data_IF_874078719321
#
_entry.id   IF_874078719321
#
_cell.length_a   1.000
_cell.length_b   1.000
_cell.length_c   1.000
_cell.angle_alpha   90.00
_cell.angle_beta   90.00
_cell.angle_gamma   90.00
#
_symmetry.space_group_name_H-M   'P 1'
#
loop_
_entity.id
_entity.type
_entity.pdbx_description
1 polymer ?
#
# COMPACT_ATOMS: atom_id res chain seq x y z
N UNK A 1 5.32 2.97 55.67
CA UNK A 1 5.43 1.65 55.14
C UNK A 1 4.03 0.73 55.74
N UNK A 2 3.24 0.96 56.43
CA UNK A 2 2.01 -0.24 56.52
C UNK A 2 0.92 -0.06 55.22
N UNK A 3 0.82 1.13 54.53
CA UNK A 3 -0.28 1.17 53.53
C UNK A 3 0.30 0.91 52.34
N UNK A 4 1.89 1.01 51.93
CA UNK A 4 1.85 0.07 50.84
C UNK A 4 1.88 -1.04 50.88
N UNK A 5 2.42 -1.61 52.41
CA UNK A 5 2.55 -3.41 52.27
C UNK A 5 0.65 -3.54 52.79
N UNK A 6 -0.39 -2.89 52.47
CA UNK A 6 -2.05 -3.22 52.94
C UNK A 6 -1.86 -3.13 51.15
N UNK A 7 -2.03 -2.54 50.49
CA UNK A 7 -2.00 -2.33 49.12
C UNK A 7 -1.39 -2.78 47.79
N UNK A 8 -0.10 -2.94 48.48
CA UNK A 8 0.84 -3.88 47.66
C UNK A 8 0.13 -4.77 46.21
N UNK A 9 -0.85 -5.49 46.54
CA UNK A 9 -1.48 -6.39 45.57
C UNK A 9 -2.45 -5.22 44.36
N UNK A 10 -3.32 -4.48 45.09
CA UNK A 10 -3.61 -3.65 44.35
C UNK A 10 -2.86 -2.48 43.50
N UNK A 11 -2.15 -2.17 43.69
CA UNK A 11 -1.19 -1.41 42.86
C UNK A 11 -0.19 -1.80 42.08
N UNK A 12 0.02 -3.44 42.26
CA UNK A 12 0.83 -4.70 41.55
C UNK A 12 -0.26 -4.86 40.31
N UNK A 13 -1.59 -4.48 41.02
CA UNK A 13 -2.82 -5.03 39.93
C UNK A 13 -2.60 -3.65 38.72
N UNK A 14 -3.22 -2.50 39.44
CA UNK A 14 -3.21 -1.54 38.86
C UNK A 14 -2.12 -1.09 37.95
N UNK A 15 -1.04 -1.35 38.23
CA UNK A 15 0.19 -1.32 37.23
C UNK A 15 -0.04 -2.05 35.93
N UNK A 16 -0.11 -3.31 36.27
CA UNK A 16 -0.84 -4.47 35.12
C UNK A 16 -1.62 -4.41 34.42
N UNK A 17 -2.78 -3.68 34.91
CA UNK A 17 -3.66 -3.47 33.81
C UNK A 17 -3.54 -2.29 33.34
N UNK A 18 -2.97 -1.65 33.62
CA UNK A 18 -2.66 0.11 32.91
C UNK A 18 -1.09 -0.51 31.61
N UNK A 19 0.01 -1.06 32.23
CA UNK A 19 0.62 -1.85 31.32
C UNK A 19 0.38 -2.96 29.76
N UNK A 20 -1.06 -3.25 30.50
CA UNK A 20 -1.97 -4.19 29.09
C UNK A 20 -2.23 -3.53 28.40
N UNK A 21 -3.54 -2.17 28.90
CA UNK A 21 -4.23 -1.43 27.89
C UNK A 21 -2.52 -0.38 27.34
N UNK A 22 -2.17 0.09 27.61
CA UNK A 22 -0.74 0.91 26.78
C UNK A 22 -0.01 0.30 26.02
N UNK A 23 0.14 -1.37 26.32
CA UNK A 23 0.95 -2.61 25.65
C UNK A 23 0.04 -2.49 24.12
N UNK A 24 -1.33 -2.55 24.49
CA UNK A 24 -2.89 -2.83 23.84
C UNK A 24 -2.92 -1.95 22.61
N UNK A 25 -2.62 -0.39 22.97
CA UNK A 25 -3.02 0.73 22.63
C UNK A 25 -2.25 0.91 21.25
N UNK A 26 -0.93 0.64 21.97
CA UNK A 26 0.72 0.97 21.25
C UNK A 26 0.65 -0.32 20.12
N UNK A 27 0.09 -1.59 20.19
CA UNK A 27 -0.13 -3.09 19.39
C UNK A 27 -0.61 -2.06 18.02
N UNK A 28 -2.00 -1.73 18.63
CA UNK A 28 -3.23 -1.53 17.76
C UNK A 28 -2.51 -0.03 17.03
N UNK A 29 -1.69 0.60 17.20
CA UNK A 29 -1.94 2.33 16.35
C UNK A 29 -0.14 3.06 16.70
N UNK A 30 0.33 1.74 16.93
CA UNK A 30 2.20 2.57 16.76
C UNK A 30 2.74 1.15 16.03
N UNK A 31 3.18 0.11 16.90
CA UNK A 31 3.96 -0.92 16.72
C UNK A 31 3.66 -1.46 15.36
N UNK A 32 4.88 -1.10 14.46
CA UNK A 32 4.53 -1.97 13.04
C UNK A 32 4.37 -3.49 13.31
N UNK A 33 3.84 -4.10 12.16
CA UNK A 33 3.71 -5.31 12.67
C UNK A 33 3.95 -6.25 10.99
N UNK A 34 5.20 -6.79 10.78
CA UNK A 34 5.47 -7.39 9.66
C UNK A 34 4.78 -9.18 9.34
N UNK A 35 3.55 -9.12 8.16
CA UNK A 35 3.18 -10.55 8.23
C UNK A 35 4.21 -11.20 7.11
N UNK A 36 4.57 -10.30 5.91
CA UNK A 36 5.22 -11.13 4.79
C UNK A 36 6.09 -10.03 4.39
N UNK A 37 6.92 -10.23 3.88
CA UNK A 37 8.11 -9.53 3.09
C UNK A 37 8.05 -10.02 1.18
N UNK A 38 7.85 -8.69 0.67
CA UNK A 38 8.00 -8.83 -0.67
C UNK A 38 9.67 -9.12 -0.87
N UNK A 39 9.95 -10.21 -1.24
CA UNK A 39 11.25 -10.25 -1.79
C UNK A 39 10.82 -9.55 -3.27
N UNK A 40 12.31 -9.04 -3.63
CA UNK A 40 12.71 -8.36 -4.48
C UNK A 40 12.86 -9.49 -5.80
N UNK A 41 11.88 -9.99 -6.66
CA UNK A 41 12.08 -10.84 -7.99
C UNK A 41 13.08 -10.51 -8.67
N UNK A 42 14.40 -11.18 -8.39
CA UNK A 42 15.29 -11.07 -8.79
C UNK A 42 15.19 -12.02 -10.38
N UNK A 43 14.82 -11.24 -11.06
CA UNK A 43 14.77 -11.58 -12.84
C UNK A 43 16.32 -12.14 -12.58
N UNK A 44 16.53 -13.35 -12.60
CA UNK A 44 17.75 -13.86 -13.01
C UNK A 44 18.35 -13.11 -14.03
N UNK A 45 19.48 -12.39 -14.13
CA UNK A 45 20.58 -11.57 -15.06
C UNK A 45 21.83 -11.61 -14.00
N UNK A 46 22.55 -12.42 -14.81
CA UNK A 46 23.80 -12.99 -14.20
C UNK A 46 24.77 -11.31 -14.47
N UNK A 47 26.10 -10.92 -13.28
CA UNK A 47 26.78 -10.32 -13.21
C UNK A 47 27.46 -9.87 -14.28
N UNK A 48 27.48 -8.00 -13.86
CA UNK A 48 28.60 -7.18 -14.41
C UNK A 48 28.37 -6.36 -15.51
N UNK A 49 27.68 -5.57 -15.14
CA UNK A 49 28.26 -3.73 -15.26
C UNK A 49 27.30 -2.87 -14.80
N UNK A 50 27.81 -1.82 -14.30
CA UNK A 50 27.11 -0.48 -13.85
C UNK A 50 26.86 -0.05 -15.19
N UNK A 51 25.76 0.17 -16.03
CA UNK A 51 24.60 0.56 -16.59
C UNK A 51 23.46 1.24 -16.10
N UNK A 52 23.25 2.17 -15.54
CA UNK A 52 22.12 3.11 -15.77
C UNK A 52 21.53 2.52 -16.80
N UNK A 53 20.44 1.67 -16.59
CA UNK A 53 19.39 1.52 -17.72
C UNK A 53 18.18 2.20 -17.47
N UNK A 54 18.79 3.94 -17.77
CA UNK A 54 17.97 4.87 -18.28
C UNK A 54 17.04 4.06 -19.59
N UNK A 55 15.91 3.67 -19.43
CA UNK A 55 15.12 4.27 -20.41
C UNK A 55 15.01 5.64 -20.83
N UNK A 56 15.94 6.11 -21.21
CA UNK A 56 16.40 7.11 -22.36
C UNK A 56 15.11 6.34 -23.59
N UNK A 57 13.83 6.57 -22.95
CA UNK A 57 12.80 5.97 -24.44
C UNK A 57 13.18 7.24 -24.45
N UNK A 58 12.40 7.94 -25.78
CA UNK A 58 12.56 9.39 -26.66
C UNK A 58 11.16 9.50 -26.16
N UNK A 59 10.42 9.31 -25.32
CA UNK A 59 9.29 10.11 -24.27
C UNK A 59 9.52 11.69 -24.32
N UNK A 60 8.32 12.05 -23.75
CA UNK A 60 8.17 13.36 -23.99
C UNK A 60 7.92 13.32 -22.23
N UNK A 61 8.35 14.20 -21.71
CA UNK A 61 7.65 14.29 -20.13
C UNK A 61 8.06 15.66 -20.35
N UNK A 62 6.87 16.43 -19.22
CA UNK A 62 7.11 17.21 -18.55
C UNK A 62 6.16 17.40 -16.72
N UNK A 63 5.56 18.32 -16.77
CA UNK A 63 5.33 18.30 -14.97
C UNK A 63 4.25 17.64 -15.42
N UNK A 64 3.24 17.80 -16.16
CA UNK A 64 2.01 17.31 -15.71
C UNK A 64 1.78 16.59 -17.56
N UNK A 65 2.62 15.35 -18.09
CA UNK A 65 2.62 14.58 -19.20
C UNK A 65 4.02 13.99 -19.17
N UNK A 66 3.44 12.72 -19.55
CA UNK A 66 4.42 11.84 -19.97
C UNK A 66 3.99 10.52 -20.67
N UNK A 67 4.95 10.31 -22.11
CA UNK A 67 4.29 9.85 -23.32
C UNK A 67 5.71 8.87 -24.13
N UNK A 68 5.36 7.93 -24.01
CA UNK A 68 5.87 7.05 -25.07
C UNK A 68 5.27 5.70 -25.55
N UNK A 69 6.16 4.92 -25.93
CA UNK A 69 5.48 3.66 -26.87
C UNK A 69 4.02 3.18 -26.08
N UNK A 70 4.74 2.96 -24.60
CA UNK A 70 3.96 2.09 -23.60
C UNK A 70 3.01 2.92 -23.28
N UNK A 71 2.82 4.14 -22.88
CA UNK A 71 2.24 4.78 -21.88
C UNK A 71 1.78 6.16 -22.07
N UNK A 72 0.70 6.72 -22.24
CA UNK A 72 0.18 8.37 -22.14
C UNK A 72 -0.61 8.72 -21.11
N UNK A 73 0.44 9.79 -20.22
CA UNK A 73 -0.03 9.79 -19.13
C UNK A 73 -0.49 11.39 -19.79
N UNK A 74 -1.54 12.05 -18.77
CA UNK A 74 -1.79 13.39 -18.48
C UNK A 74 -2.70 14.26 -17.44
N UNK A 75 -2.27 14.75 -16.87
CA UNK A 75 -2.38 15.46 -15.27
C UNK A 75 -3.42 16.55 -16.03
N UNK A 76 -4.51 16.74 -15.67
CA UNK A 76 -5.30 18.12 -15.85
C UNK A 76 -5.63 18.56 -14.31
N UNK A 77 -5.93 20.00 -14.08
CA UNK A 77 -5.75 20.75 -12.86
C UNK A 77 -7.24 21.48 -13.12
N UNK A 78 -7.89 21.20 -12.70
CA UNK A 78 -9.23 21.87 -12.16
C UNK A 78 -9.92 22.15 -10.68
N UNK A 79 -10.59 22.97 -11.11
CA UNK A 79 -11.07 24.09 -9.33
C UNK A 79 -12.72 23.82 -9.19
N UNK A 80 -13.31 23.44 -8.20
CA UNK A 80 -14.39 23.64 -7.93
C UNK A 80 -14.57 23.89 -6.53
N UNK A 81 -15.62 24.98 -6.35
CA UNK A 81 -16.51 25.25 -5.18
C UNK A 81 -15.01 24.95 -3.65
N UNK A 82 -13.89 26.14 -4.23
CA UNK A 82 -12.26 26.12 -3.60
C UNK A 82 -11.95 25.17 -3.32
N UNK A 83 -12.16 23.96 -4.04
CA UNK A 83 -11.17 22.47 -3.99
C UNK A 83 -10.51 22.71 -4.92
N UNK A 84 -9.11 22.74 -5.11
CA UNK A 84 -8.34 22.25 -5.93
C UNK A 84 -8.01 20.45 -6.30
N UNK A 85 -8.33 20.13 -7.26
CA UNK A 85 -8.32 19.01 -8.27
C UNK A 85 -7.16 18.13 -9.60
N UNK A 86 -7.07 17.63 -9.00
CA UNK A 86 -6.55 16.48 -10.55
C UNK A 86 -6.67 14.89 -11.16
N UNK A 87 -7.02 15.42 -12.07
CA UNK A 87 -6.97 14.22 -13.00
C UNK A 87 -6.24 13.33 -13.99
N UNK A 88 -5.58 12.20 -13.48
CA UNK A 88 -4.68 12.09 -14.09
C UNK A 88 -5.48 10.96 -15.14
N UNK A 89 -5.20 11.27 -16.55
CA UNK A 89 -5.75 9.98 -17.65
C UNK A 89 -4.17 9.51 -17.95
N UNK A 90 -4.56 8.72 -17.77
CA UNK A 90 -3.38 7.09 -18.04
C UNK A 90 -4.05 6.09 -18.90
N UNK A 91 -3.08 6.29 -19.88
CA UNK A 91 -2.99 5.07 -21.30
C UNK A 91 -1.90 4.10 -21.47
N UNK A 92 -2.57 2.82 -20.96
CA UNK A 92 -0.91 1.69 -21.20
C UNK A 92 -1.13 0.77 -22.54
N UNK A 93 -0.45 0.09 -22.86
CA UNK A 93 -0.31 -0.58 -24.15
C UNK A 93 -0.70 -2.13 -23.51
N UNK A 94 -0.42 -2.26 -22.18
CA UNK A 94 -0.33 -3.66 -21.43
C UNK A 94 -0.63 -3.24 -19.99
N UNK A 95 -1.32 -4.07 -19.12
CA UNK A 95 -1.61 -3.76 -17.77
C UNK A 95 -0.18 -4.14 -16.62
N UNK A 96 0.39 -5.12 -17.85
CA UNK A 96 1.85 -5.14 -16.79
C UNK A 96 2.62 -4.05 -16.50
N UNK A 97 2.37 -2.24 -17.05
CA UNK A 97 2.87 -1.57 -16.66
C UNK A 97 2.53 -0.88 -15.41
N UNK A 98 1.01 -1.26 -14.94
CA UNK A 98 0.00 -1.25 -13.92
C UNK A 98 1.00 -2.19 -12.40
N UNK A 99 1.37 -1.62 -11.84
CA UNK A 99 1.98 -2.09 -10.72
C UNK A 99 1.86 -1.70 -9.14
N UNK A 100 1.57 -2.62 -8.31
CA UNK A 100 1.40 -1.96 -6.24
C UNK A 100 2.92 -2.28 -5.91
N UNK A 101 3.02 -1.40 -4.92
CA UNK A 101 4.38 -1.12 -4.08
C UNK A 101 3.35 -1.24 -2.57
N UNK A 102 4.23 -1.86 -1.93
CA UNK A 102 3.72 -1.76 -0.49
C UNK A 102 4.99 -1.27 0.19
N UNK A 103 4.37 -0.34 1.34
CA UNK A 103 5.39 0.39 1.64
C UNK A 103 6.57 -0.53 3.08
N UNK A 104 7.77 -0.05 2.78
CA UNK A 104 8.55 -0.61 3.43
C UNK A 104 9.19 -2.38 2.65
N UNK A 105 8.44 -2.47 1.78
CA UNK A 105 8.44 -3.99 0.63
C UNK A 105 7.74 -4.99 1.56
N UNK A 106 6.80 -4.45 2.43
CA UNK A 106 6.29 -5.33 3.56
C UNK A 106 4.62 -5.36 3.31
N UNK A 107 3.90 -6.49 3.40
CA UNK A 107 2.45 -6.55 3.67
C UNK A 107 2.60 -6.48 5.29
N UNK A 108 1.43 -6.01 5.79
CA UNK A 108 1.55 -5.81 7.46
C UNK A 108 0.88 -4.76 7.94
N UNK A 109 0.86 -4.97 9.32
CA UNK A 109 0.53 -2.96 10.15
C UNK A 109 0.91 -2.46 10.97
N UNK A 110 0.76 -0.73 10.45
CA UNK A 110 1.31 0.44 11.21
C UNK A 110 2.77 0.44 10.55
N UNK A 111 2.81 -0.28 9.28
CA UNK A 111 4.09 -0.19 8.00
C UNK A 111 3.82 1.30 7.26
N UNK A 112 4.66 2.12 7.31
CA UNK A 112 4.38 3.90 6.61
C UNK A 112 4.83 4.16 5.77
N UNK A 113 5.33 4.72 4.66
CA UNK A 113 6.02 5.24 3.77
C UNK A 113 5.56 6.49 3.04
N UNK A 114 6.17 7.29 2.51
CA UNK A 114 5.69 7.97 1.28
C UNK A 114 5.25 7.97 0.08
N UNK A 115 3.76 7.86 -0.53
CA UNK A 115 4.15 7.66 -2.23
C UNK A 115 5.53 8.30 -2.55
N UNK A 116 5.66 9.25 -2.58
CA UNK A 116 7.26 9.79 -3.16
C UNK A 116 8.26 8.40 -3.47
N UNK A 117 8.76 8.41 -1.62
CA UNK A 117 9.34 7.45 -1.47
C UNK A 117 9.71 5.95 -2.22
N UNK A 118 7.84 6.11 -2.11
CA UNK A 118 8.10 4.07 -2.79
C UNK A 118 8.12 4.33 -4.25
N UNK A 119 7.38 5.51 -4.84
CA UNK A 119 7.82 6.10 -6.42
C UNK A 119 9.20 6.04 -6.53
N UNK A 120 9.81 6.48 -5.68
CA UNK A 120 11.23 6.63 -5.99
C UNK A 120 12.09 5.61 -6.44
N UNK A 121 11.60 4.98 -5.11
CA UNK A 121 12.70 2.91 -4.93
C UNK A 121 11.95 2.10 -6.13
N UNK A 122 11.15 2.33 -6.72
CA UNK A 122 10.51 1.66 -7.65
C UNK A 122 10.66 2.15 -9.48
N UNK A 123 11.15 3.41 -9.46
CA UNK A 123 11.24 3.88 -10.44
C UNK A 123 10.09 4.98 -11.28
N UNK A 124 8.98 5.01 -10.91
CA UNK A 124 7.65 5.10 -11.12
C UNK A 124 8.11 5.98 -11.93
N UNK A 125 7.00 5.97 -12.96
CA UNK A 125 6.79 7.12 -13.82
C UNK A 125 5.44 8.06 -13.09
N UNK A 126 4.51 7.63 -12.23
CA UNK A 126 3.36 7.98 -11.94
C UNK A 126 2.90 7.10 -10.77
N UNK A 127 2.57 7.82 -9.87
CA UNK A 127 2.28 6.73 -8.70
C UNK A 127 1.19 7.91 -7.76
N UNK A 128 0.22 6.84 -7.29
CA UNK A 128 -0.81 7.58 -6.14
C UNK A 128 -1.10 6.68 -4.78
N UNK A 129 -1.29 6.71 -3.73
CA UNK A 129 -1.61 5.80 -2.85
C UNK A 129 -2.79 5.13 -3.29
N UNK A 130 -2.79 3.67 -2.50
CA UNK A 130 -4.05 2.97 -3.28
C UNK A 130 -5.00 2.64 -1.22
N UNK A 131 -5.14 1.66 -1.17
CA UNK A 131 -6.14 1.03 -0.21
C UNK A 131 -5.49 1.61 1.82
N UNK A 132 -6.44 1.48 2.39
CA UNK A 132 -5.90 1.06 3.87
C UNK A 132 -5.59 0.22 4.19
N UNK A 133 -5.34 -0.81 3.53
CA UNK A 133 -5.36 -2.11 3.67
C UNK A 133 -4.49 -2.62 5.29
N UNK A 134 -3.75 -2.17 5.89
CA UNK A 134 -2.76 -2.19 7.16
C UNK A 134 -4.20 -1.89 8.49
N UNK A 135 -4.74 -0.96 7.94
CA UNK A 135 -5.76 -0.95 9.58
C UNK A 135 -7.13 -2.16 9.62
N UNK A 136 -7.35 -2.46 8.81
CA UNK A 136 -8.44 -3.40 8.85
C UNK A 136 -7.66 -4.79 8.82
N UNK A 137 -8.50 -6.06 9.71
CA UNK A 137 -8.17 -7.66 9.34
C UNK A 137 -8.31 -8.41 8.83
N UNK A 138 -9.43 -7.32 7.72
CA UNK A 138 -10.36 -8.18 6.50
C UNK A 138 -10.78 -7.77 5.65
N UNK A 139 -10.99 -8.12 4.43
CA UNK A 139 -11.07 -7.09 2.87
C UNK A 139 -10.10 -8.08 2.17
N UNK A 140 -10.12 -8.04 0.72
CA UNK A 140 -9.35 -8.87 0.48
C UNK A 140 -8.17 -7.79 0.00
N UNK A 141 -6.84 -8.52 0.04
CA UNK A 141 -5.45 -8.04 -0.67
C UNK A 141 -4.84 -9.01 -1.30
N UNK A 142 -4.65 -8.38 -2.73
CA UNK A 142 -3.82 -8.99 -3.95
C UNK A 142 -3.25 -7.64 -4.28
N UNK A 143 -2.10 -8.08 -4.69
CA UNK A 143 -0.76 -7.43 -4.86
C UNK A 143 -0.06 -8.02 -6.10
N UNK A 144 -0.17 -7.33 -7.69
CA UNK A 144 0.74 -8.16 -8.67
C UNK A 144 0.41 -9.58 -8.70
N UNK A 145 -0.48 -9.98 -8.57
CA UNK A 145 -1.66 -11.49 -8.39
C UNK A 145 -0.73 -12.27 -7.15
N UNK A 146 -0.25 -11.90 -6.01
CA UNK A 146 0.00 -12.84 -5.24
C UNK A 146 -0.99 -11.92 -4.33
N UNK A 147 -1.66 -13.12 -3.22
CA UNK A 147 -2.74 -13.08 -2.21
C UNK A 147 -2.19 -12.91 -0.80
N UNK A 148 -2.15 -11.99 -0.14
CA UNK A 148 -1.76 -11.45 0.81
C UNK A 148 -3.29 -11.60 2.27
N UNK A 149 -4.18 -12.08 1.97
CA UNK A 149 -5.32 -11.76 2.64
C UNK A 149 -6.33 -12.43 1.80
N UNK A 150 -6.96 -13.30 2.28
CA UNK A 150 -8.54 -13.80 1.90
C UNK A 150 -9.16 -13.74 2.75
N UNK A 151 -10.22 -12.92 3.68
CA UNK A 151 -10.76 -12.82 4.26
C UNK A 151 -11.61 -11.62 4.13
N UNK A 152 -12.96 -12.36 3.67
CA UNK A 152 -14.21 -11.40 3.55
C UNK A 152 -14.33 -10.42 4.79
N UNK A 153 -14.52 -9.32 4.74
CA UNK A 153 -15.20 -8.55 5.43
C UNK A 153 -16.59 -8.13 6.46
N UNK A 154 -17.68 -8.53 5.14
CA UNK A 154 -19.02 -9.16 5.06
C UNK A 154 -19.56 -8.27 3.90
N UNK A 155 -20.64 -8.55 3.55
CA UNK A 155 -21.44 -8.31 2.39
C UNK A 155 -21.79 -6.90 1.86
N UNK A 156 -21.50 -6.08 2.14
CA UNK A 156 -21.80 -4.41 2.04
C UNK A 156 -20.26 -4.12 1.39
N UNK A 157 -19.57 -4.61 1.38
CA UNK A 157 -18.36 -3.85 0.95
C UNK A 157 -17.74 -4.57 -0.34
N UNK A 158 -17.39 -3.40 -1.25
CA UNK A 158 -17.19 -3.72 -2.71
C UNK A 158 -15.22 -3.43 -2.74
N UNK A 159 -15.07 -4.03 -3.60
CA UNK A 159 -13.58 -4.08 -3.69
C UNK A 159 -13.53 -3.54 -5.52
N UNK A 160 -12.67 -3.38 -5.80
CA UNK A 160 -12.02 -3.36 -7.45
C UNK A 160 -10.67 -3.85 -7.20
N UNK A 161 -11.09 -4.60 -8.13
CA UNK A 161 -9.81 -5.66 -9.05
C UNK A 161 -9.89 -4.94 -10.23
N UNK A 162 -8.19 -5.14 -10.40
CA UNK A 162 -7.56 -5.36 -11.75
C UNK A 162 -6.95 -6.41 -12.18
N UNK A 163 -7.43 -7.14 -13.30
CA UNK A 163 -7.59 -8.60 -13.68
C UNK A 163 -6.10 -8.49 -14.66
N UNK A 164 -5.64 -9.31 -14.95
CA UNK A 164 -4.53 -9.67 -15.80
C UNK A 164 -4.66 -9.23 -17.65
N UNK A 165 -5.62 -9.07 -17.73
CA UNK A 165 -5.78 -8.62 -18.97
C UNK A 165 -6.98 -7.28 -18.76
N UNK A 166 -6.12 -6.47 -17.99
CA UNK A 166 -6.27 -5.15 -17.24
C UNK A 166 -7.80 -4.38 -17.32
N UNK A 167 -8.76 -5.34 -17.35
CA UNK A 167 -10.30 -5.12 -17.42
C UNK A 167 -10.09 -4.84 -15.63
N UNK A 168 -11.14 -3.73 -14.96
CA UNK A 168 -11.41 -3.29 -13.95
C UNK A 168 -12.77 -3.92 -13.61
N UNK A 169 -12.88 -4.25 -12.41
CA UNK A 169 -14.11 -5.01 -11.51
C UNK A 169 -14.42 -4.11 -10.61
N UNK A 170 -15.57 -3.94 -10.18
CA UNK A 170 -16.27 -3.69 -8.74
C UNK A 170 -17.02 -5.10 -8.00
N UNK A 171 -16.86 -5.21 -7.06
CA UNK A 171 -17.71 -6.29 -6.76
C UNK A 171 -18.19 -6.62 -5.31
N UNK A 172 -18.93 -7.15 -4.83
CA UNK A 172 -19.05 -7.41 -2.96
C UNK A 172 -18.23 -8.36 -3.06
N UNK A 173 -17.25 -8.41 -1.60
CA UNK A 173 -16.67 -9.50 -0.76
C UNK A 173 -17.17 -10.44 -0.96
N UNK A 174 -18.54 -10.74 -0.87
CA UNK A 174 -19.57 -12.07 -0.37
C UNK A 174 -19.68 -12.71 -1.86
N UNK A 175 -19.80 -12.08 -2.54
CA UNK A 175 -20.13 -12.72 -4.17
C UNK A 175 -18.35 -13.86 -4.66
N UNK A 176 -17.56 -13.36 -4.40
CA UNK A 176 -16.31 -13.93 -4.57
C UNK A 176 -15.49 -14.18 -3.80
N UNK A 177 -14.51 -15.13 -3.97
CA UNK A 177 -13.22 -15.29 -3.21
C UNK A 177 -11.83 -14.71 -3.34
N UNK A 178 -11.10 -14.60 -2.77
CA UNK A 178 -10.13 -13.91 -3.76
C UNK A 178 -9.09 -14.78 -4.71
#
# INVERSE_FOLDING_TARGET
MKFLKRHAYALLFTLFLMGANVYSLLKVFVIPSAVSTVSANTTSSTTASSTASTSTGKGTKTDTTYKDDNMDIKITTGKTSDTTYYVADIKLSSADYLKMALAQNTYGTNLTETTSSIAQQNNAIFAINADYYGANQSGYVIKNGQVYRDTDRNSDYEDLAVYSDGSFKTFKESDTTA
#
